data_IF_853636540386
#
_entry.id   IF_853636540386
#
_cell.length_a   1.000
_cell.length_b   1.000
_cell.length_c   1.000
_cell.angle_alpha   90.00
_cell.angle_beta   90.00
_cell.angle_gamma   90.00
#
_symmetry.space_group_name_H-M   'P 1'
#
loop_
_entity.id
_entity.type
_entity.pdbx_description
1 polymer ?
#
# COMPACT_ATOMS: atom_id res chain seq x y z
N UNK A 1 -4.61 12.50 -14.86
CA UNK A 1 -5.03 11.28 -14.07
C UNK A 1 -3.71 9.87 -13.60
N UNK A 2 -3.25 10.01 -12.62
CA UNK A 2 -2.33 9.71 -12.29
C UNK A 2 -2.93 8.18 -11.86
N UNK A 3 -2.33 6.87 -11.56
CA UNK A 3 -2.09 5.45 -11.24
C UNK A 3 -1.01 5.24 -10.40
N UNK A 4 -1.36 4.62 -9.03
CA UNK A 4 -0.29 3.83 -8.39
C UNK A 4 -0.58 2.83 -8.25
N UNK A 5 0.29 1.74 -8.08
CA UNK A 5 0.47 0.10 -8.05
C UNK A 5 0.85 -0.18 -6.45
N UNK A 6 -0.05 -0.78 -5.91
CA UNK A 6 0.47 -0.92 -4.64
C UNK A 6 0.78 -2.51 -4.75
N UNK A 7 2.03 -3.02 -4.39
CA UNK A 7 1.89 -4.45 -4.01
C UNK A 7 2.68 -4.33 -2.69
N UNK A 8 1.63 -5.68 -2.51
CA UNK A 8 1.42 -5.81 -0.76
C UNK A 8 1.65 -7.35 -0.60
N UNK A 9 2.47 -7.53 0.86
CA UNK A 9 2.23 -8.74 1.21
C UNK A 9 1.28 -8.98 2.33
N UNK A 10 0.96 -10.77 2.68
CA UNK A 10 -0.21 -10.90 4.02
C UNK A 10 0.71 -11.80 4.88
N UNK A 11 0.77 -11.46 5.84
CA UNK A 11 1.45 -12.39 7.20
C UNK A 11 3.13 -12.67 6.81
N UNK A 12 3.15 -13.83 6.78
CA UNK A 12 4.68 -14.48 6.31
C UNK A 12 4.03 -15.21 4.74
N UNK A 13 3.59 -14.61 3.64
CA UNK A 13 2.85 -15.21 2.43
C UNK A 13 4.05 -14.71 1.55
N UNK A 14 5.39 -15.84 1.09
CA UNK A 14 5.91 -14.74 -0.15
C UNK A 14 6.11 -14.04 -1.51
N UNK A 15 4.53 -14.78 -1.89
CA UNK A 15 3.90 -14.20 -2.82
C UNK A 15 3.83 -12.93 -2.73
N UNK A 16 3.55 -11.48 -3.25
CA UNK A 16 2.44 -10.73 -3.22
C UNK A 16 1.31 -10.46 -3.82
N UNK A 17 0.69 -9.47 -3.17
CA UNK A 17 -0.67 -8.80 -4.34
C UNK A 17 0.48 -7.56 -4.81
N UNK A 18 -0.51 -7.66 -6.12
CA UNK A 18 -0.90 -6.11 -6.22
C UNK A 18 -2.41 -5.89 -7.06
N UNK A 19 -2.47 -4.00 -6.62
CA UNK A 19 -3.87 -3.67 -7.18
C UNK A 19 -3.41 -2.02 -7.49
N UNK A 20 -4.31 -1.87 -8.47
CA UNK A 20 -3.84 -0.37 -9.15
C UNK A 20 -4.96 0.40 -8.57
N UNK A 21 -4.76 1.79 -8.07
CA UNK A 21 -5.70 2.63 -7.77
C UNK A 21 -5.66 4.15 -8.66
N UNK A 22 -6.33 4.15 -9.09
CA UNK A 22 -6.98 5.35 -10.36
C UNK A 22 -6.45 6.84 -9.47
N UNK A 23 -5.59 6.88 -8.74
CA UNK A 23 -4.97 8.08 -7.66
C UNK A 23 -3.76 8.28 -8.29
N UNK A 24 -3.16 9.37 -8.13
CA UNK A 24 -1.63 10.07 -8.33
C UNK A 24 -1.13 9.12 -6.87
N UNK A 25 0.37 8.61 -7.28
CA UNK A 25 1.12 8.39 -6.17
C UNK A 25 0.85 9.55 -5.04
N UNK A 26 1.43 9.96 -5.18
CA UNK A 26 1.75 11.87 -4.56
C UNK A 26 0.00 11.92 -3.76
N UNK A 27 -0.58 11.61 -3.89
CA UNK A 27 -2.16 12.20 -3.95
C UNK A 27 -2.91 10.85 -2.78
N UNK A 28 -2.38 9.20 -2.54
CA UNK A 28 -2.42 8.50 -1.81
C UNK A 28 -2.55 8.24 -0.61
N UNK A 29 -3.39 7.74 -0.12
CA UNK A 29 -3.83 7.73 1.27
C UNK A 29 -4.01 5.93 2.02
N UNK A 30 -3.77 5.97 3.49
CA UNK A 30 -4.07 4.55 3.73
C UNK A 30 -5.73 4.57 3.62
N UNK A 31 -6.60 5.25 3.49
CA UNK A 31 -7.95 5.33 3.37
C UNK A 31 -8.42 4.71 2.34
N UNK A 32 -7.74 4.74 1.28
CA UNK A 32 -7.93 4.49 -0.54
C UNK A 32 -7.26 3.03 -0.26
N UNK A 33 -6.06 2.83 0.36
CA UNK A 33 -5.77 0.94 0.24
C UNK A 33 -6.53 0.54 0.83
N UNK A 34 -7.27 0.79 2.67
CA UNK A 34 -7.97 0.22 3.39
C UNK A 34 -9.05 -0.72 2.77
N UNK A 35 -10.40 0.67 1.44
CA UNK A 35 -11.11 0.45 0.74
C UNK A 35 -11.00 -0.51 -0.21
N UNK A 36 -9.64 -0.45 -0.21
CA UNK A 36 -10.04 -1.73 -1.46
C UNK A 36 -9.52 -3.10 -1.26
N UNK A 37 -9.53 -2.98 0.22
CA UNK A 37 -8.69 -4.44 0.69
C UNK A 37 -10.00 -4.78 1.16
N UNK A 38 -11.23 -3.99 1.93
CA UNK A 38 -12.44 -4.52 2.82
C UNK A 38 -12.07 -5.07 3.96
N UNK A 39 -10.67 -5.10 4.80
CA UNK A 39 -10.32 -5.50 5.12
C UNK A 39 -9.52 -4.25 7.14
N UNK A 40 -10.33 -4.22 7.46
CA UNK A 40 -10.47 -2.87 8.52
C UNK A 40 -8.99 -2.60 9.53
N UNK A 41 -8.99 -4.49 9.50
CA UNK A 41 -8.16 -4.71 11.22
C UNK A 41 -6.90 -4.73 11.30
N UNK A 42 -5.75 -4.57 10.55
CA UNK A 42 -4.83 -5.00 10.12
C UNK A 42 -3.88 -3.68 10.77
N UNK A 43 -2.15 -4.48 11.00
CA UNK A 43 -1.41 -3.30 10.72
C UNK A 43 -0.95 -3.27 9.57
N UNK A 44 -0.47 -2.30 9.05
CA UNK A 44 -0.07 -1.47 7.59
C UNK A 44 1.39 -1.07 8.02
N UNK A 45 2.05 -1.97 7.35
CA UNK A 45 3.63 -1.01 6.92
C UNK A 45 3.90 -0.93 5.70
N UNK A 46 5.02 0.13 5.48
CA UNK A 46 5.04 0.70 4.26
C UNK A 46 6.37 0.43 3.84
N UNK A 47 7.11 0.57 2.65
CA UNK A 47 8.62 0.94 2.29
C UNK A 47 8.74 2.19 2.18
N UNK A 48 9.16 2.71 3.06
CA UNK A 48 9.65 4.13 3.22
C UNK A 48 11.04 4.08 3.34
N UNK A 49 11.53 5.55 2.86
CA UNK A 49 12.73 6.42 3.50
C UNK A 49 13.09 6.55 4.66
N UNK A 50 13.60 6.61 5.11
CA UNK A 50 13.59 7.36 6.74
C UNK A 50 15.88 8.02 6.46
N UNK A 51 15.50 9.07 6.42
CA UNK A 51 16.63 9.83 6.33
C UNK A 51 18.05 9.27 7.65
N UNK A 52 17.94 8.93 8.49
CA UNK A 52 19.01 8.15 9.38
C UNK A 52 19.03 6.97 8.87
N UNK A 53 18.02 5.90 8.82
CA UNK A 53 18.07 4.86 8.52
C UNK A 53 18.05 3.73 7.46
N UNK A 54 17.88 4.94 5.84
CA UNK A 54 17.70 4.39 5.09
C UNK A 54 16.36 3.71 4.42
#
# INVERSE_FOLDING_TARGET
MGETKIIYHLDDQETPYLVKLPIAAEMVTLADFKNVLNKPNYKFFFKSMDDDFG
#
